data_IF_502842181513
#
_entry.id   IF_502842181513
#
_cell.length_a   1.000
_cell.length_b   1.000
_cell.length_c   1.000
_cell.angle_alpha   90.00
_cell.angle_beta   90.00
_cell.angle_gamma   90.00
#
_symmetry.space_group_name_H-M   'P 1'
#
loop_
_entity.id
_entity.type
_entity.pdbx_description
1 polymer ?
#
# COMPACT_ATOMS: atom_id res chain seq x y z
N UNK A 1 10.85 17.70 50.24
CA UNK A 1 10.42 17.07 48.95
C UNK A 1 11.83 16.87 47.85
N UNK A 2 12.38 15.11 47.72
CA UNK A 2 13.13 14.58 46.93
C UNK A 2 12.58 13.20 46.23
N UNK A 3 12.35 13.74 44.68
CA UNK A 3 11.91 12.05 44.07
C UNK A 3 12.97 11.67 43.29
N UNK A 4 13.95 11.40 43.96
CA UNK A 4 14.99 10.20 42.50
C UNK A 4 14.04 9.61 41.87
N UNK A 5 13.74 9.64 40.28
CA UNK A 5 12.95 8.61 39.57
C UNK A 5 14.07 8.43 37.60
N UNK A 6 14.37 7.18 37.90
CA UNK A 6 15.17 6.98 37.17
C UNK A 6 14.71 5.74 35.96
N UNK A 7 14.03 6.09 34.51
CA UNK A 7 13.32 5.18 34.43
C UNK A 7 14.55 4.82 32.79
N UNK A 8 14.61 3.48 32.46
CA UNK A 8 15.45 3.18 31.37
C UNK A 8 14.44 2.34 30.64
N UNK A 9 14.53 2.34 29.20
CA UNK A 9 13.12 1.69 28.87
C UNK A 9 13.54 2.30 27.28
N UNK A 10 14.23 2.12 26.40
CA UNK A 10 14.07 0.53 25.71
C UNK A 10 13.51 0.17 25.38
N UNK A 11 12.39 0.63 24.25
CA UNK A 11 11.51 -0.16 23.41
C UNK A 11 11.47 1.32 22.85
N UNK A 12 10.47 1.18 21.03
CA UNK A 12 10.74 0.35 19.84
C UNK A 12 10.76 1.12 19.09
N UNK A 13 11.32 0.47 17.60
CA UNK A 13 10.94 1.08 16.19
C UNK A 13 9.75 0.74 15.66
N UNK A 14 8.74 1.89 15.87
CA UNK A 14 7.49 1.59 15.50
C UNK A 14 7.13 1.40 14.17
N UNK A 15 7.80 1.04 13.33
CA UNK A 15 6.70 0.09 12.43
C UNK A 15 5.65 0.73 11.73
N UNK A 16 6.45 1.65 10.78
CA UNK A 16 5.32 1.84 9.80
C UNK A 16 4.15 1.30 8.95
N UNK A 17 3.65 0.33 9.56
CA UNK A 17 3.63 -0.38 8.73
C UNK A 17 1.62 -1.05 9.54
N UNK A 18 0.82 0.09 9.81
CA UNK A 18 -0.47 -0.37 10.04
C UNK A 18 -1.31 0.51 9.12
N UNK A 19 -1.85 0.05 7.98
CA UNK A 19 -3.63 -0.42 7.65
C UNK A 19 -4.67 0.52 7.98
N UNK A 20 -3.92 1.75 7.12
CA UNK A 20 -5.49 2.33 6.58
C UNK A 20 -6.58 1.79 5.43
N UNK A 21 -7.03 0.64 5.97
CA UNK A 21 -8.44 0.76 5.45
C UNK A 21 -9.43 1.26 5.72
N UNK A 22 -10.20 2.23 4.49
CA UNK A 22 -11.36 3.19 5.12
C UNK A 22 -12.56 2.61 4.03
N UNK A 23 -13.05 2.40 4.88
CA UNK A 23 -14.58 2.20 3.92
C UNK A 23 -15.48 3.69 3.04
N UNK A 24 -15.87 3.13 1.98
CA UNK A 24 -16.64 3.68 1.25
C UNK A 24 -16.07 5.15 0.07
N UNK A 25 -15.19 5.54 -0.19
CA UNK A 25 -14.38 6.29 -0.88
C UNK A 25 -12.91 6.13 -1.27
N UNK A 26 -12.53 5.95 -2.76
CA UNK A 26 -11.50 6.35 -3.33
C UNK A 26 -11.45 5.10 -4.73
N UNK A 27 -11.99 5.64 -5.61
CA UNK A 27 -12.20 4.43 -6.85
C UNK A 27 -10.71 4.32 -7.22
N UNK A 28 -9.72 5.36 -7.10
CA UNK A 28 -8.55 5.43 -7.75
C UNK A 28 -7.64 4.69 -6.17
N UNK A 29 -7.20 5.17 -5.33
CA UNK A 29 -6.61 4.33 -3.83
C UNK A 29 -6.98 3.59 -3.59
N UNK A 30 -8.36 2.97 -3.99
CA UNK A 30 -9.27 1.15 -3.41
C UNK A 30 -7.77 0.42 -4.63
N UNK A 31 -7.91 0.81 -5.65
CA UNK A 31 -6.98 -0.10 -6.78
C UNK A 31 -5.62 0.27 -6.04
N UNK A 32 -4.82 1.07 -5.78
CA UNK A 32 -3.73 0.96 -4.92
C UNK A 32 -3.46 0.03 -3.83
N UNK A 33 -4.57 0.44 -3.20
CA UNK A 33 -4.54 -0.15 -1.56
C UNK A 33 -4.50 -1.54 -1.44
N UNK A 34 -5.28 -2.15 -2.85
CA UNK A 34 -6.12 -3.60 -3.23
C UNK A 34 -4.94 -4.02 -4.06
N UNK A 35 -3.66 -3.57 -4.63
CA UNK A 35 -2.38 -3.94 -5.57
C UNK A 35 -1.60 -4.02 -4.86
N UNK A 36 -1.28 -3.02 -3.45
CA UNK A 36 -0.34 -3.30 -2.05
C UNK A 36 -0.45 -4.62 -1.64
N UNK A 37 -1.55 -4.94 -1.17
CA UNK A 37 -2.45 -6.06 -0.30
C UNK A 37 -2.63 -6.79 -0.68
N UNK A 38 -2.58 -7.56 -2.10
CA UNK A 38 -2.53 -8.49 -3.03
C UNK A 38 -1.71 -9.09 -4.03
N UNK A 39 -1.21 -8.45 -4.66
CA UNK A 39 0.16 -8.16 -5.75
C UNK A 39 1.36 -8.28 -4.85
N UNK A 40 2.30 -9.14 -4.49
CA UNK A 40 3.86 -9.29 -4.52
C UNK A 40 4.65 -8.84 -4.95
N UNK A 41 5.25 -7.09 -5.60
CA UNK A 41 5.82 -7.22 -6.45
C UNK A 41 7.13 -7.48 -6.36
N UNK A 42 7.19 -8.02 -5.75
CA UNK A 42 8.81 -8.70 -5.84
C UNK A 42 9.28 -9.54 -6.51
N UNK A 43 8.00 -10.37 -7.06
CA UNK A 43 7.64 -11.65 -7.97
C UNK A 43 7.75 -10.98 -9.62
N UNK A 44 7.45 -9.32 -9.17
CA UNK A 44 7.11 -8.90 -11.30
C UNK A 44 8.45 -8.13 -10.88
N UNK A 45 9.51 -8.33 -12.65
CA UNK A 45 10.41 -7.63 -13.34
C UNK A 45 9.59 -6.01 -12.73
N UNK A 46 8.16 -5.82 -13.20
CA UNK A 46 8.12 -4.54 -13.23
C UNK A 46 6.74 -4.49 -13.03
N UNK A 47 6.27 -3.25 -11.72
CA UNK A 47 5.34 -3.16 -11.56
C UNK A 47 3.92 -3.02 -12.80
N UNK A 48 4.12 -2.84 -14.26
CA UNK A 48 3.14 -2.96 -15.14
C UNK A 48 2.46 -4.61 -15.39
N UNK A 49 3.71 -5.38 -14.80
CA UNK A 49 2.91 -6.85 -14.94
C UNK A 49 1.69 -7.08 -13.87
N UNK A 50 1.54 -5.99 -13.36
CA UNK A 50 0.18 -6.54 -12.31
C UNK A 50 -0.95 -5.96 -12.71
N UNK A 51 -0.69 -5.06 -14.68
CA UNK A 51 -1.84 -4.37 -14.92
C UNK A 51 -3.01 -5.68 -14.99
N UNK A 52 -2.56 -6.94 -15.73
CA UNK A 52 -3.63 -7.83 -15.92
C UNK A 52 -3.93 -8.81 -14.62
N UNK A 53 -3.60 -8.67 -13.45
CA UNK A 53 -4.40 -9.19 -12.35
C UNK A 53 -5.06 -7.86 -11.87
N UNK A 54 -4.74 -6.76 -11.68
CA UNK A 54 -5.40 -5.69 -11.59
C UNK A 54 -7.01 -5.64 -12.27
N UNK A 55 -6.56 -5.41 -14.12
CA UNK A 55 -7.75 -5.74 -14.45
C UNK A 55 -8.61 -7.13 -14.48
N UNK A 56 -8.26 -7.80 -14.23
CA UNK A 56 -8.43 -9.26 -14.39
C UNK A 56 -9.78 -8.41 -12.69
N UNK A 57 -9.35 -8.19 -11.70
CA UNK A 57 -10.22 -8.24 -10.69
C UNK A 57 -11.13 -7.07 -10.23
N UNK A 58 -10.65 -6.03 -11.10
CA UNK A 58 -11.44 -4.48 -11.99
C UNK A 58 -12.50 -5.14 -12.59
N UNK A 59 -12.09 -5.74 -13.43
CA UNK A 59 -12.67 -5.54 -14.95
C UNK A 59 -12.92 -4.40 -15.49
N UNK A 60 -13.94 -4.03 -16.14
CA UNK A 60 -14.62 -2.50 -16.18
C UNK A 60 -14.68 -1.60 -15.24
N UNK A 61 -15.16 -2.26 -14.22
CA UNK A 61 -14.80 -0.94 -12.63
C UNK A 61 -13.89 -0.51 -12.60
N UNK A 62 -12.41 -0.38 -13.11
CA UNK A 62 -11.10 0.02 -13.01
C UNK A 62 -10.92 0.46 -14.56
N UNK A 63 -10.88 1.91 -14.76
CA UNK A 63 -10.22 2.42 -15.76
C UNK A 63 -8.79 1.92 -16.37
N UNK A 64 -8.34 1.43 -17.21
CA UNK A 64 -7.01 0.79 -17.85
C UNK A 64 -5.89 2.16 -17.69
N UNK A 65 -6.55 3.24 -17.58
CA UNK A 65 -5.63 4.22 -17.75
C UNK A 65 -4.94 4.30 -16.38
N UNK A 66 -5.98 4.71 -15.87
CA UNK A 66 -6.13 5.09 -14.10
C UNK A 66 -5.08 3.63 -13.73
N UNK A 67 -5.29 2.79 -13.89
CA UNK A 67 -4.42 1.47 -12.86
C UNK A 67 -3.35 1.49 -13.70
N UNK A 68 -3.10 1.60 -15.38
CA UNK A 68 -1.29 1.79 -15.25
C UNK A 68 -0.65 2.93 -14.68
N UNK A 69 -1.23 4.47 -14.52
CA UNK A 69 -0.60 5.65 -14.03
C UNK A 69 -0.15 4.91 -12.47
N UNK A 70 -1.19 4.31 -11.59
CA UNK A 70 -1.11 4.04 -10.12
C UNK A 70 -0.18 3.04 -10.26
N UNK A 71 0.55 1.84 -11.12
CA UNK A 71 1.29 1.17 -11.88
C UNK A 71 2.65 1.79 -11.84
N UNK A 72 2.47 2.66 -12.42
CA UNK A 72 3.59 3.56 -12.89
C UNK A 72 4.47 4.32 -11.53
N UNK A 73 3.50 5.17 -10.76
CA UNK A 73 3.87 5.37 -9.27
C UNK A 73 4.47 4.60 -8.99
N UNK A 74 3.70 3.90 -8.48
CA UNK A 74 4.78 2.33 -7.59
C UNK A 74 6.13 2.25 -7.97
N UNK A 75 6.12 1.45 -9.47
CA UNK A 75 7.42 1.28 -10.22
C UNK A 75 8.21 2.16 -10.21
N UNK A 76 8.21 3.94 -10.18
CA UNK A 76 8.92 4.30 -9.84
C UNK A 76 9.76 4.80 -8.68
N UNK A 77 9.18 4.04 -7.65
CA UNK A 77 9.67 4.44 -6.52
C UNK A 77 11.19 3.40 -6.16
#
# INVERSE_FOLDING_TARGET
MRFTGKSRDFFKGADNSRDFIFPKWRRGSDIEAWIKANIDFSQYKNSMQAMGTVMKHFGKLADGNLVKKILGEIGKK
#
